data_IF_338888945698
#
_entry.id   IF_338888945698
#
_cell.length_a   1.000
_cell.length_b   1.000
_cell.length_c   1.000
_cell.angle_alpha   90.00
_cell.angle_beta   90.00
_cell.angle_gamma   90.00
#
_symmetry.space_group_name_H-M   'P 1'
#
loop_
_entity.id
_entity.type
_entity.pdbx_description
1 polymer ?
#
# COMPACT_ATOMS: atom_id res chain seq x y z
N UNK A 1 -19.40 14.58 -13.19
CA UNK A 1 -19.06 13.14 -13.08
C UNK A 1 -17.29 12.55 -13.22
N UNK A 2 -17.33 11.20 -12.26
CA UNK A 2 -15.91 10.86 -12.60
C UNK A 2 -15.15 9.91 -13.49
N UNK A 3 -14.60 10.09 -14.39
CA UNK A 3 -13.48 9.36 -15.00
C UNK A 3 -12.00 9.20 -14.56
N UNK A 4 -11.92 7.37 -14.64
CA UNK A 4 -10.35 7.14 -14.15
C UNK A 4 -10.01 6.23 -15.42
N UNK A 5 -8.94 6.76 -16.16
CA UNK A 5 -8.44 6.33 -17.40
C UNK A 5 -9.48 6.52 -18.74
N UNK A 6 -9.63 7.52 -18.81
CA UNK A 6 -11.23 7.60 -19.77
C UNK A 6 -12.18 6.75 -19.66
N UNK A 7 -12.80 5.67 -18.37
CA UNK A 7 -14.31 4.98 -18.36
C UNK A 7 -14.53 5.99 -17.18
N UNK A 8 -16.07 5.91 -17.43
CA UNK A 8 -17.07 6.82 -16.36
C UNK A 8 -16.77 5.69 -14.97
N UNK A 9 -16.74 6.29 -13.92
CA UNK A 9 -16.77 5.33 -12.81
C UNK A 9 -17.84 5.71 -11.81
N UNK A 10 -18.77 5.07 -11.29
CA UNK A 10 -19.53 5.07 -10.26
C UNK A 10 -20.08 4.12 -9.06
N UNK A 11 -19.37 4.47 -8.48
CA UNK A 11 -18.92 3.70 -7.21
C UNK A 11 -20.37 2.84 -6.43
N UNK A 12 -21.14 4.27 -6.47
CA UNK A 12 -22.82 3.81 -5.50
C UNK A 12 -23.32 3.00 -6.57
N UNK A 13 -23.64 2.58 -7.53
CA UNK A 13 -23.90 1.62 -8.60
C UNK A 13 -22.68 0.39 -8.55
N UNK A 14 -21.73 0.17 -9.25
CA UNK A 14 -20.72 -0.56 -9.70
C UNK A 14 -20.05 -1.56 -8.15
N UNK A 15 -20.21 -0.50 -7.59
CA UNK A 15 -19.09 -1.27 -5.88
C UNK A 15 -17.67 -0.62 -6.32
N UNK A 16 -16.88 -1.18 -5.56
CA UNK A 16 -14.83 -1.03 -5.50
C UNK A 16 -14.77 -2.20 -5.80
N UNK A 17 -14.53 -2.43 -7.09
CA UNK A 17 -14.08 -3.61 -7.72
C UNK A 17 -12.83 -4.23 -7.29
N UNK A 18 -12.05 -5.07 -7.05
CA UNK A 18 -9.97 -5.58 -7.15
C UNK A 18 -9.62 -4.53 -8.04
N UNK A 19 -9.72 -4.35 -9.57
CA UNK A 19 -9.58 -3.81 -10.73
C UNK A 19 -9.07 -1.95 -10.00
N UNK A 20 -10.46 -1.54 -9.95
CA UNK A 20 -10.19 -0.06 -8.99
C UNK A 20 -9.20 0.16 -7.65
N UNK A 21 -9.47 -0.78 -7.06
CA UNK A 21 -8.46 -0.64 -6.06
C UNK A 21 -6.90 -0.61 -6.25
N UNK A 22 -6.66 -1.12 -7.49
CA UNK A 22 -5.43 -1.59 -8.13
C UNK A 22 -4.89 0.21 -8.91
N UNK A 23 -5.51 0.37 -9.50
CA UNK A 23 -5.73 1.74 -10.57
C UNK A 23 -5.75 3.05 -9.09
N UNK A 24 -6.36 3.17 -8.45
CA UNK A 24 -6.08 4.53 -7.43
C UNK A 24 -5.86 4.10 -5.84
N UNK A 25 -4.99 4.49 -5.29
CA UNK A 25 -4.66 4.59 -4.13
C UNK A 25 -4.42 5.73 -3.19
N UNK A 26 -4.76 5.69 -1.44
CA UNK A 26 -4.74 6.74 -0.86
C UNK A 26 -3.53 6.73 0.03
N UNK A 27 -2.90 7.79 0.38
CA UNK A 27 -1.98 7.96 1.95
C UNK A 27 -2.79 8.97 2.78
N UNK A 28 -3.38 8.52 3.68
CA UNK A 28 -3.85 9.73 4.55
C UNK A 28 -2.82 10.00 5.59
N UNK A 29 -2.97 11.68 5.94
CA UNK A 29 -2.12 12.59 6.57
C UNK A 29 -1.42 11.59 8.23
N UNK A 30 -2.86 10.68 8.74
CA UNK A 30 -2.38 9.90 9.67
C UNK A 30 -1.70 8.79 9.81
N UNK A 31 -0.46 8.59 9.28
CA UNK A 31 0.63 7.78 9.40
C UNK A 31 -0.10 7.09 10.52
N UNK A 32 -0.61 7.20 12.17
CA UNK A 32 -0.33 6.36 12.77
C UNK A 32 -1.84 5.30 12.85
N UNK A 33 -2.84 5.99 12.33
CA UNK A 33 -4.00 5.21 12.15
C UNK A 33 -4.06 4.38 10.83
N UNK A 34 -3.42 4.42 10.22
CA UNK A 34 -2.86 3.62 8.74
C UNK A 34 -1.97 2.69 8.69
N UNK A 35 -1.26 2.33 10.17
CA UNK A 35 -0.79 1.37 9.51
C UNK A 35 -1.26 0.47 11.14
N UNK A 36 -1.51 -0.58 11.10
CA UNK A 36 -1.79 -1.62 12.05
C UNK A 36 -0.89 -2.21 12.94
N UNK A 37 -0.95 -1.44 14.56
CA UNK A 37 0.37 -1.57 14.70
C UNK A 37 1.06 -2.49 15.69
N UNK A 38 -0.35 -4.42 15.47
CA UNK A 38 -0.01 -5.91 15.68
C UNK A 38 0.34 -6.42 14.12
N UNK A 39 0.70 -5.72 13.28
CA UNK A 39 0.90 -6.50 11.69
C UNK A 39 2.81 -6.30 11.74
N UNK A 40 3.55 -7.14 11.31
CA UNK A 40 5.06 -6.42 10.47
C UNK A 40 5.20 -5.32 9.46
N UNK A 41 6.15 -4.84 9.25
CA UNK A 41 5.77 -4.24 8.21
C UNK A 41 6.13 -5.01 6.14
N UNK A 42 7.04 -5.91 6.76
CA UNK A 42 6.44 -7.03 5.65
C UNK A 42 4.88 -7.55 5.40
N UNK A 43 4.26 -7.91 6.42
CA UNK A 43 2.71 -8.02 6.21
C UNK A 43 2.22 -6.69 5.40
N UNK A 44 1.97 -5.22 6.49
CA UNK A 44 1.79 -4.44 5.73
C UNK A 44 2.03 -4.43 4.74
N UNK A 45 2.93 -4.23 3.75
CA UNK A 45 3.15 -4.11 2.52
C UNK A 45 2.84 -4.82 1.91
N UNK A 46 2.80 -6.33 1.99
CA UNK A 46 2.16 -7.98 1.15
C UNK A 46 0.85 -7.09 1.38
N UNK A 47 0.37 -6.97 2.36
CA UNK A 47 -1.88 -7.08 2.33
C UNK A 47 -2.27 -6.38 1.25
N UNK A 48 -1.75 -5.14 0.37
CA UNK A 48 -2.61 -4.78 -0.89
C UNK A 48 -2.09 -5.80 -2.29
N UNK A 49 -1.31 -6.47 -1.90
CA UNK A 49 -1.03 -7.65 -3.12
C UNK A 49 -2.17 -9.34 -2.89
N UNK A 50 -1.84 -9.52 -1.83
CA UNK A 50 -2.60 -10.18 -1.30
C UNK A 50 -4.01 -10.61 -1.71
N UNK A 51 -4.74 -9.31 -1.09
CA UNK A 51 -6.19 -8.57 -1.54
C UNK A 51 -6.27 -8.90 -2.80
N UNK A 52 -5.63 -7.83 -3.83
CA UNK A 52 -5.77 -7.60 -4.69
C UNK A 52 -5.37 -8.39 -5.93
N UNK A 53 -4.16 -8.90 -5.68
CA UNK A 53 -3.76 -9.66 -7.07
C UNK A 53 -3.73 -11.52 -6.80
N UNK A 54 -3.35 -12.23 -7.96
CA UNK A 54 -3.27 -13.24 -7.46
C UNK A 54 -1.92 -14.10 -6.60
N UNK A 55 -0.72 -12.95 -6.56
CA UNK A 55 0.55 -13.06 -6.18
C UNK A 55 1.23 -13.69 -5.59
N UNK A 56 1.79 -15.45 -6.22
CA UNK A 56 1.90 -16.28 -4.35
C UNK A 56 3.03 -15.68 -3.80
N UNK A 57 3.25 -15.91 -2.38
CA UNK A 57 3.41 -15.67 -0.88
C UNK A 57 4.86 -14.70 -1.45
N UNK A 58 5.87 -16.16 -2.04
CA UNK A 58 7.16 -15.32 -2.14
C UNK A 58 7.06 -14.11 -3.34
N UNK A 59 6.74 -13.96 -4.11
CA UNK A 59 6.97 -13.06 -4.83
C UNK A 59 6.16 -12.07 -4.28
N UNK A 60 5.00 -11.91 -3.19
CA UNK A 60 4.98 -10.72 -2.34
C UNK A 60 5.61 -10.47 -1.48
N UNK A 61 6.60 -11.53 -0.75
CA UNK A 61 7.96 -11.25 0.51
C UNK A 61 8.50 -10.29 -0.05
N UNK A 62 9.34 -10.85 -1.48
CA UNK A 62 10.16 -10.08 -2.60
C UNK A 62 9.80 -8.33 -3.44
N UNK A 63 8.80 -8.60 -3.09
CA UNK A 63 8.21 -7.20 -3.86
C UNK A 63 8.10 -6.23 -2.67
N UNK A 64 7.38 -6.43 -1.17
CA UNK A 64 7.65 -5.88 0.14
C UNK A 64 9.15 -5.49 0.20
N UNK A 65 10.25 -6.74 0.27
CA UNK A 65 11.76 -6.44 0.04
C UNK A 65 11.86 -5.33 -0.67
N UNK A 66 11.74 -5.04 -1.91
CA UNK A 66 12.22 -4.07 -3.20
C UNK A 66 11.59 -2.92 -2.70
N UNK A 67 10.48 -2.78 -2.06
CA UNK A 67 9.76 -1.26 -2.22
C UNK A 67 10.44 -1.02 -0.61
N UNK A 68 10.81 -1.81 0.95
CA UNK A 68 11.09 -1.30 1.72
C UNK A 68 12.93 -0.81 1.12
N UNK A 69 13.80 -1.11 0.35
CA UNK A 69 14.69 -0.57 0.04
C UNK A 69 14.47 1.01 -1.38
N UNK A 70 13.46 0.55 -1.97
CA UNK A 70 13.07 1.59 -2.56
C UNK A 70 12.70 2.88 -1.97
N UNK A 71 12.06 3.18 -0.47
CA UNK A 71 11.66 4.20 0.21
C UNK A 71 12.91 4.27 1.53
N UNK A 72 14.35 3.83 1.55
CA UNK A 72 15.35 4.18 2.33
C UNK A 72 15.09 3.42 3.07
N UNK A 73 14.50 2.08 3.06
CA UNK A 73 14.60 1.36 4.45
C UNK A 73 15.77 -0.24 4.33
N UNK A 74 16.24 -0.50 5.17
CA UNK A 74 17.04 -1.70 4.90
C UNK A 74 16.15 -3.16 4.98
N UNK A 75 16.77 -4.27 4.51
CA UNK A 75 15.93 -5.21 4.50
C UNK A 75 15.09 -5.87 5.85
N UNK A 76 16.49 -6.00 7.13
CA UNK A 76 16.12 -5.81 8.81
C UNK A 76 15.05 -5.07 9.13
N UNK A 77 14.46 -4.36 8.45
CA UNK A 77 12.75 -3.50 8.71
C UNK A 77 11.56 -4.43 8.70
N UNK A 78 11.97 -5.55 7.79
CA UNK A 78 11.12 -6.24 7.27
C UNK A 78 10.10 -7.63 8.24
N UNK A 79 10.77 -7.53 9.23
CA UNK A 79 10.13 -8.21 10.39
C UNK A 79 9.78 -7.62 11.75
N UNK A 80 10.13 -5.97 11.77
CA UNK A 80 10.09 -4.81 12.69
C UNK A 80 8.40 -4.53 12.81
N UNK A 81 7.63 -4.07 13.61
CA UNK A 81 6.91 -3.57 14.06
C UNK A 81 6.59 -1.93 13.79
N UNK A 82 5.51 -1.12 13.72
CA UNK A 82 5.24 0.29 13.35
C UNK A 82 5.99 0.85 14.47
N UNK A 83 5.67 0.89 15.75
CA UNK A 83 6.32 1.35 16.77
C UNK A 83 7.67 1.67 17.26
N UNK A 84 8.35 0.83 16.01
CA UNK A 84 9.46 0.36 16.14
C UNK A 84 10.52 1.59 15.12
N UNK A 85 9.77 2.69 14.49
CA UNK A 85 9.86 3.25 13.65
C UNK A 85 9.59 4.80 14.16
N UNK A 86 10.14 6.12 13.30
CA UNK A 86 10.21 7.22 13.47
C UNK A 86 8.84 7.48 12.60
N UNK A 87 8.45 8.65 13.09
CA UNK A 87 7.09 9.60 12.43
C UNK A 87 7.55 9.61 10.84
N UNK A 88 8.69 9.88 10.26
CA UNK A 88 8.87 10.31 8.85
C UNK A 88 9.00 8.93 7.95
N UNK A 89 9.55 7.76 8.95
CA UNK A 89 9.65 6.39 8.55
C UNK A 89 8.62 5.43 8.16
N UNK A 90 7.27 6.12 9.24
CA UNK A 90 6.12 5.51 9.12
C UNK A 90 5.17 6.02 8.17
N UNK A 91 5.41 7.16 7.92
CA UNK A 91 5.08 8.01 6.45
C UNK A 91 5.48 7.65 5.26
N UNK A 92 6.80 6.82 5.44
CA UNK A 92 7.64 6.20 3.61
C UNK A 92 7.15 5.00 3.91
N UNK A 93 6.80 4.14 5.14
CA UNK A 93 6.01 3.01 4.78
C UNK A 93 4.54 3.33 4.38
N UNK A 94 3.74 4.23 4.62
CA UNK A 94 2.30 4.49 4.33
C UNK A 94 2.21 4.43 2.96
N UNK A 95 3.37 5.40 2.13
CA UNK A 95 3.56 5.70 0.81
C UNK A 95 3.87 4.77 0.08
N UNK A 96 4.94 3.63 0.89
CA UNK A 96 5.63 2.24 0.30
C UNK A 96 4.06 1.11 -0.10
N UNK A 97 3.54 1.06 1.14
CA UNK A 97 2.07 0.13 1.00
C UNK A 97 1.20 0.36 0.22
N UNK A 98 0.58 1.75 -0.73
CA UNK A 98 0.04 2.55 -1.40
C UNK A 98 0.70 2.37 -2.73
N UNK A 99 1.73 2.42 -3.15
CA UNK A 99 2.57 2.48 -4.26
C UNK A 99 2.84 0.41 -4.71
N UNK A 100 2.35 0.06 -3.58
CA UNK A 100 2.88 -1.88 -4.02
C UNK A 100 1.70 -2.10 -5.00
N UNK A 101 0.49 -1.49 -5.86
CA UNK A 101 -0.16 -2.33 -6.32
C UNK A 101 0.01 -0.97 -8.19
N UNK A 102 1.30 -0.23 -7.67
CA UNK A 102 1.96 0.05 -8.91
C UNK A 102 0.27 1.16 -9.60
N UNK A 103 -0.03 1.50 -8.33
CA UNK A 103 -1.81 2.95 -8.76
C UNK A 103 -1.27 3.36 -10.02
N UNK A 104 -2.06 4.20 -10.94
CA UNK A 104 -1.87 4.90 -11.94
C UNK A 104 -2.69 6.54 -11.29
N UNK A 105 -3.08 6.18 -10.25
CA UNK A 105 -3.29 7.39 -9.55
C UNK A 105 -3.10 7.39 -7.68
N UNK A 106 -2.54 8.04 -7.22
CA UNK A 106 -2.18 8.30 -5.76
C UNK A 106 -2.18 9.80 -5.13
N UNK A 107 -3.42 9.51 -4.19
CA UNK A 107 -3.90 10.43 -3.62
C UNK A 107 -3.55 11.02 -2.04
N UNK A 108 -2.84 12.08 -1.95
CA UNK A 108 -2.45 12.49 -0.92
C UNK A 108 -3.39 13.11 -0.17
N UNK A 109 -3.84 12.83 0.78
CA UNK A 109 -5.08 13.41 2.04
C UNK A 109 -3.20 14.42 2.69
#
# INVERSE_FOLDING_TARGET
ELFIDGNKVDIARDGLTKEMRRKVQIVFQNPYGSLNPRQKIGDVLGEPLLINTDKPAEERRDLAMKMLKKVGLGPEHYNRYPHMFSGGQRQRIAIARALMLNPSLLVLD
#
